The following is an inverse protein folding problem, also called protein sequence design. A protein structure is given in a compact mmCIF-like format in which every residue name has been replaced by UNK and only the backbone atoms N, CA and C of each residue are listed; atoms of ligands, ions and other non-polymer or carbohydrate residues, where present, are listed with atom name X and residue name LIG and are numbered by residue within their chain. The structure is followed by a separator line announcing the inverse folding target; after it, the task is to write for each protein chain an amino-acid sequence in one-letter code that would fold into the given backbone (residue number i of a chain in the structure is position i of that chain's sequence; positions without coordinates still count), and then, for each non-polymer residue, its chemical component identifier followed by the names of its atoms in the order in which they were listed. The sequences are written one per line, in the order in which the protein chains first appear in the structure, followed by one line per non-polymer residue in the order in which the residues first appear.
data_IF_679412314719
#
_entry.id   IF_679412314719
#
_cell.length_a   1.000
_cell.length_b   1.000
_cell.length_c   1.000
_cell.angle_alpha   90.00
_cell.angle_beta   90.00
_cell.angle_gamma   90.00
#
_symmetry.space_group_name_H-M   'P 1'
#
loop_
_entity.id
_entity.type
_entity.pdbx_description
1 polymer ?
#
# COMPACT_ATOMS: atom_id res chain seq x y z
N UNK A 1 -19.58 -27.30 23.39
CA UNK A 1 -19.91 -25.89 22.66
C UNK A 1 -19.53 -25.67 21.23
N UNK A 2 -19.96 -26.29 20.28
CA UNK A 2 -21.20 -26.45 19.18
C UNK A 2 -21.24 -24.49 18.80
N UNK A 3 -20.54 -24.77 17.59
CA UNK A 3 -21.48 -24.63 16.49
C UNK A 3 -20.59 -23.95 15.32
N UNK A 4 -20.10 -24.76 14.17
CA UNK A 4 -21.20 -24.52 12.98
C UNK A 4 -19.80 -23.42 12.52
N UNK A 5 -18.97 -23.05 11.07
CA UNK A 5 -18.98 -23.03 10.20
C UNK A 5 -18.79 -23.74 9.05
N UNK A 6 -19.95 -24.34 8.29
CA UNK A 6 -20.02 -25.18 7.20
C UNK A 6 -19.59 -24.77 6.13
N UNK A 7 -18.60 -25.74 5.01
CA UNK A 7 -18.32 -25.83 4.31
C UNK A 7 -19.31 -25.34 2.81
N UNK A 8 -18.88 -24.49 2.60
CA UNK A 8 -19.18 -24.64 1.16
C UNK A 8 -18.24 -24.79 -0.30
N UNK A 9 -17.83 -25.77 0.14
CA UNK A 9 -17.23 -26.71 -1.47
C UNK A 9 -18.24 -26.11 -2.41
N UNK A 10 -17.89 -25.52 -3.90
CA UNK A 10 -18.87 -25.50 -4.53
C UNK A 10 -18.32 -26.63 -5.67
N UNK A 11 -18.68 -28.31 -6.00
CA UNK A 11 -18.25 -29.26 -6.48
C UNK A 11 -18.96 -28.56 -7.83
N UNK A 12 -17.72 -28.35 -8.52
CA UNK A 12 -17.47 -28.25 -10.07
C UNK A 12 -17.35 -29.41 -10.74
N UNK A 13 -18.56 -30.20 -11.18
CA UNK A 13 -18.83 -31.63 -11.98
C UNK A 13 -18.02 -30.97 -12.94
N UNK A 14 -17.31 -31.99 -14.05
CA UNK A 14 -16.34 -31.78 -15.35
C UNK A 14 -17.64 -31.97 -16.35
N UNK A 15 -18.24 -30.64 -16.69
CA UNK A 15 -18.94 -30.71 -17.97
C UNK A 15 -18.00 -30.64 -19.33
N UNK A 16 -17.83 -31.83 -19.85
CA UNK A 16 -17.24 -31.73 -21.08
C UNK A 16 -17.50 -30.64 -21.84
N UNK A 17 -17.32 -29.78 -22.47
CA UNK A 17 -17.78 -28.79 -23.44
C UNK A 17 -16.32 -28.72 -24.42
N UNK A 18 -16.01 -29.53 -25.66
CA UNK A 18 -15.76 -28.93 -26.77
C UNK A 18 -16.63 -27.97 -27.15
N UNK A 19 -16.30 -26.49 -27.05
CA UNK A 19 -16.51 -25.69 -28.09
C UNK A 19 -15.96 -24.63 -28.12
N UNK A 20 -15.68 -24.20 -29.50
CA UNK A 20 -14.52 -22.83 -29.85
C UNK A 20 -15.55 -21.90 -30.11
N UNK A 21 -15.62 -21.09 -28.89
CA UNK A 21 -16.81 -19.73 -29.00
C UNK A 21 -15.99 -19.07 -28.04
N UNK A 22 -15.30 -18.47 -28.45
CA UNK A 22 -14.60 -16.81 -28.19
C UNK A 22 -16.14 -16.15 -28.25
N UNK A 23 -15.96 -15.19 -27.03
CA UNK A 23 -17.08 -14.17 -26.79
C UNK A 23 -16.75 -13.14 -28.19
N UNK A 24 -17.43 -13.36 -29.30
CA UNK A 24 -17.66 -12.41 -30.50
C UNK A 24 -18.41 -11.11 -29.64
N UNK A 25 -17.29 -10.16 -29.43
CA UNK A 25 -17.68 -8.49 -29.14
C UNK A 25 -18.18 -7.73 -30.33
N UNK A 26 -19.73 -8.57 -30.71
CA UNK A 26 -20.23 -7.20 -31.64
C UNK A 26 -20.84 -6.03 -30.99
N UNK A 27 -20.00 -4.62 -30.77
CA UNK A 27 -20.67 -4.03 -30.58
C UNK A 27 -21.53 -3.03 -30.94
N UNK A 28 -22.46 -2.76 -30.28
CA UNK A 28 -23.64 -1.83 -31.32
C UNK A 28 -22.90 -0.13 -31.74
N UNK A 29 -22.99 0.00 -32.47
CA UNK A 29 -22.16 1.04 -33.31
C UNK A 29 -21.94 1.93 -32.61
N UNK A 30 -23.46 2.41 -32.19
CA UNK A 30 -23.61 3.97 -31.49
C UNK A 30 -23.54 4.18 -29.81
N UNK A 31 -23.55 2.89 -29.08
CA UNK A 31 -22.66 2.47 -27.80
C UNK A 31 -21.55 2.91 -27.85
N UNK A 32 -21.08 2.16 -29.09
CA UNK A 32 -19.10 1.94 -29.35
C UNK A 32 -18.80 3.22 -29.40
N UNK A 33 -19.14 3.97 -29.82
CA UNK A 33 -18.49 5.80 -30.13
C UNK A 33 -18.78 6.61 -29.04
N UNK A 34 -19.44 6.28 -27.84
CA UNK A 34 -20.09 6.87 -26.98
C UNK A 34 -19.35 6.40 -25.43
N UNK A 35 -19.25 5.55 -25.52
CA UNK A 35 -18.32 5.18 -24.64
C UNK A 35 -16.64 4.69 -24.81
N UNK A 36 -16.72 4.71 -26.03
CA UNK A 36 -14.61 4.83 -26.60
C UNK A 36 -14.03 5.72 -26.88
N UNK A 37 -15.17 7.12 -26.54
CA UNK A 37 -14.17 8.26 -26.68
C UNK A 37 -14.16 9.26 -25.76
N UNK A 38 -14.59 8.54 -24.84
CA UNK A 38 -14.58 9.50 -23.74
C UNK A 38 -13.60 9.43 -22.49
N UNK A 39 -12.96 8.31 -22.33
CA UNK A 39 -12.61 7.83 -20.98
C UNK A 39 -11.22 7.00 -21.02
N UNK A 40 -10.81 6.82 -22.31
CA UNK A 40 -9.51 6.28 -22.86
C UNK A 40 -8.07 7.23 -22.34
N UNK A 41 -8.60 8.57 -21.14
CA UNK A 41 -7.24 9.56 -20.72
C UNK A 41 -7.09 9.82 -19.29
N UNK A 42 -6.02 9.18 -18.23
CA UNK A 42 -6.10 9.30 -17.27
C UNK A 42 -7.09 8.53 -16.59
N UNK A 43 -6.78 7.41 -16.28
CA UNK A 43 -6.86 6.82 -14.49
C UNK A 43 -7.30 7.68 -13.58
N UNK A 44 -8.74 8.07 -12.54
CA UNK A 44 -8.99 9.07 -11.90
C UNK A 44 -7.61 8.92 -11.04
N UNK A 45 -6.40 9.64 -10.82
CA UNK A 45 -5.35 9.59 -9.89
C UNK A 45 -6.10 9.58 -8.07
N UNK A 46 -5.45 9.09 -7.29
CA UNK A 46 -6.46 9.11 -5.97
C UNK A 46 -6.27 10.36 -5.40
N UNK A 47 -6.89 10.94 -5.03
CA UNK A 47 -6.69 12.31 -4.05
C UNK A 47 -5.06 12.68 -3.14
N UNK A 48 -4.29 13.04 -3.23
CA UNK A 48 -2.92 13.20 -2.51
C UNK A 48 -3.24 12.87 -1.30
N UNK A 49 -4.38 13.59 -0.32
CA UNK A 49 -4.63 13.57 1.00
C UNK A 49 -4.72 11.70 1.07
N UNK A 50 -5.72 11.25 0.30
CA UNK A 50 -5.65 9.23 0.46
C UNK A 50 -4.52 8.87 0.04
N UNK A 51 -3.51 9.11 -1.17
CA UNK A 51 -2.37 8.79 -1.00
C UNK A 51 -1.66 8.47 0.57
N UNK A 52 -1.70 9.97 1.09
CA UNK A 52 -1.12 10.28 2.10
C UNK A 52 -1.33 9.43 3.04
N UNK A 53 -2.89 9.30 3.70
CA UNK A 53 -3.25 8.46 4.09
C UNK A 53 -2.72 7.09 4.38
N UNK A 54 -2.55 6.29 2.84
CA UNK A 54 -2.49 5.29 2.76
C UNK A 54 -0.88 4.81 3.43
N UNK A 55 -0.10 5.99 2.76
CA UNK A 55 1.53 5.88 3.34
C UNK A 55 1.44 5.70 4.63
N UNK A 56 1.14 7.20 5.59
CA UNK A 56 1.14 7.30 6.77
C UNK A 56 0.40 5.59 7.59
N UNK A 57 -0.61 5.01 6.89
CA UNK A 57 -1.04 3.89 7.49
C UNK A 57 -0.05 2.61 6.97
N UNK A 58 0.62 2.64 6.60
CA UNK A 58 1.94 1.49 5.87
C UNK A 58 2.84 1.81 6.82
N UNK A 59 3.04 3.19 6.76
CA UNK A 59 4.15 3.37 7.99
C UNK A 59 3.86 3.01 9.75
N UNK A 60 2.78 3.44 9.47
CA UNK A 60 2.46 2.94 11.31
C UNK A 60 2.62 1.55 11.86
N UNK A 61 1.96 0.55 10.40
CA UNK A 61 1.94 -0.58 10.99
C UNK A 61 3.13 -1.37 10.83
N UNK A 62 4.23 -0.69 10.76
CA UNK A 62 5.54 -0.94 10.59
C UNK A 62 6.35 -0.12 11.51
N UNK A 63 5.85 0.70 12.38
CA UNK A 63 6.68 1.49 13.52
C UNK A 63 7.37 2.73 12.69
N UNK A 64 7.41 2.76 11.87
CA UNK A 64 7.85 4.23 10.99
C UNK A 64 7.44 5.26 11.25
N UNK A 65 6.31 5.29 11.17
CA UNK A 65 5.33 6.63 11.70
C UNK A 65 5.69 7.87 12.60
N UNK A 66 6.66 7.26 13.50
CA UNK A 66 7.32 7.84 14.33
C UNK A 66 7.83 9.69 14.31
N UNK A 67 6.87 10.41 14.98
CA UNK A 67 7.00 11.71 15.02
C UNK A 67 8.86 12.05 15.25
N UNK A 68 9.47 11.39 15.69
CA UNK A 68 10.53 11.72 15.99
C UNK A 68 11.62 11.47 14.61
N UNK A 69 11.42 10.90 13.84
CA UNK A 69 11.81 10.04 12.69
C UNK A 69 11.38 11.57 11.54
N UNK A 70 10.44 12.59 11.57
CA UNK A 70 10.43 13.69 11.16
C UNK A 70 11.65 14.84 11.47
N UNK A 71 12.36 14.07 12.38
CA UNK A 71 13.64 15.08 13.03
C UNK A 71 15.04 14.62 13.24
N UNK A 72 15.45 16.15 13.42
CA UNK A 72 17.02 14.84 13.30
C UNK A 72 17.85 14.40 14.53
N UNK A 73 18.50 13.37 14.01
CA UNK A 73 18.81 12.86 15.72
C UNK A 73 19.48 13.53 16.66
N UNK A 74 20.23 14.66 16.19
CA UNK A 74 20.82 15.63 17.08
C UNK A 74 19.84 16.63 18.12
N UNK A 75 18.32 16.66 17.32
CA UNK A 75 16.86 17.04 18.17
C UNK A 75 16.61 16.22 19.07
N UNK A 76 16.50 14.93 18.30
CA UNK A 76 16.17 13.75 19.37
C UNK A 76 16.75 13.28 20.69
N UNK A 77 18.38 13.41 20.21
CA UNK A 77 19.20 13.84 21.36
C UNK A 77 19.11 14.92 22.35
N UNK A 78 19.23 15.82 22.27
CA UNK A 78 19.15 16.83 22.97
C UNK A 78 17.47 16.46 23.68
N UNK A 79 16.42 16.20 23.27
CA UNK A 79 15.16 15.88 23.93
C UNK A 79 15.36 14.96 24.74
N UNK A 80 15.94 13.94 24.56
CA UNK A 80 16.20 12.20 25.22
C UNK A 80 14.97 11.31 24.99
N UNK A 81 14.30 12.04 24.21
CA UNK A 81 12.59 11.46 24.23
C UNK A 81 13.18 9.38 24.53
N UNK A 82 11.58 8.93 24.99
CA UNK A 82 11.73 7.70 24.82
C UNK A 82 12.46 6.92 23.34
N UNK A 83 11.91 7.53 22.32
CA UNK A 83 12.00 7.02 21.02
C UNK A 83 13.65 7.18 20.84
N UNK A 84 14.56 7.96 21.37
CA UNK A 84 15.95 7.99 21.45
C UNK A 84 16.68 7.14 22.41
N UNK A 85 15.76 6.82 23.45
CA UNK A 85 16.45 6.07 24.46
C UNK A 85 16.19 4.47 24.41
N UNK A 86 15.54 4.24 23.26
CA UNK A 86 15.32 2.82 23.38
C UNK A 86 16.01 1.98 22.29
N UNK A 87 16.97 2.46 21.10
CA UNK A 87 17.79 2.03 20.34
C UNK A 87 19.06 1.58 20.36
N UNK A 88 19.29 1.92 21.71
CA UNK A 88 20.66 1.32 22.31
C UNK A 88 21.24 2.40 23.72
N UNK A 89 22.68 1.47 23.68
CA UNK A 89 22.87 2.07 25.94
C UNK A 89 24.00 2.96 24.96
N UNK A 90 24.34 3.65 24.12
CA UNK A 90 25.16 4.48 23.39
C UNK A 90 24.62 5.48 22.75
N UNK A 91 25.02 6.51 22.32
CA UNK A 91 24.90 7.44 21.28
C UNK A 91 25.08 7.24 19.73
N UNK A 92 26.64 6.36 19.70
CA UNK A 92 27.08 6.15 18.08
C UNK A 92 25.59 5.26 17.74
N UNK A 93 25.74 4.17 18.74
CA UNK A 93 24.69 3.21 18.33
C UNK A 93 22.97 3.51 17.96
N UNK A 94 22.58 4.65 19.28
CA UNK A 94 21.71 5.63 18.75
C UNK A 94 21.31 5.74 17.54
N UNK A 95 22.24 6.55 17.15
CA UNK A 95 22.45 7.41 15.94
C UNK A 95 22.42 6.72 14.50
N UNK A 96 23.34 5.20 14.45
CA UNK A 96 23.30 4.83 13.66
C UNK A 96 21.57 3.92 13.54
N UNK A 97 21.23 3.76 14.32
CA UNK A 97 19.88 3.02 14.38
C UNK A 97 18.67 3.89 13.64
N UNK A 98 19.00 5.17 14.47
CA UNK A 98 17.88 6.68 13.66
C UNK A 98 18.07 6.29 12.25
N UNK A 99 19.43 6.46 11.66
CA UNK A 99 19.90 6.55 10.06
C UNK A 99 19.30 5.76 9.51
N UNK A 100 19.04 4.51 10.56
CA UNK A 100 18.84 3.40 9.27
C UNK A 100 16.74 3.45 9.31
N UNK A 101 16.51 3.47 10.38
CA UNK A 101 15.09 4.18 10.65
C UNK A 101 14.70 4.96 9.68
N UNK A 102 15.11 6.32 9.22
CA UNK A 102 14.49 6.81 8.19
C UNK A 102 15.32 6.99 7.17
N UNK A 103 16.30 6.31 6.80
CA UNK A 103 16.01 5.34 5.75
C UNK A 103 15.17 4.55 5.21
N UNK A 104 15.09 3.84 5.78
CA UNK A 104 13.57 2.70 5.70
C UNK A 104 12.74 3.03 5.70
N UNK A 105 12.06 4.19 6.44
CA UNK A 105 11.04 5.49 6.09
C UNK A 105 11.06 5.85 4.66
N UNK A 106 12.17 6.57 4.22
CA UNK A 106 12.56 7.67 3.24
C UNK A 106 12.11 6.09 1.90
N UNK A 107 12.43 5.10 2.13
CA UNK A 107 12.35 4.07 0.98
C UNK A 107 10.96 3.44 0.88
N UNK A 108 10.34 3.55 2.19
CA UNK A 108 9.19 2.44 2.09
C UNK A 108 7.97 3.72 1.58
N UNK A 109 8.03 5.03 1.71
CA UNK A 109 7.75 5.99 0.99
C UNK A 109 7.33 6.29 -0.11
N UNK A 110 8.78 5.97 -1.19
CA UNK A 110 9.21 5.87 -2.25
C UNK A 110 8.11 4.55 -3.00
N UNK A 111 8.66 3.48 -2.47
CA UNK A 111 7.92 2.18 -2.88
C UNK A 111 6.52 2.11 -2.38
N UNK A 112 5.63 2.74 -2.03
CA UNK A 112 4.32 3.41 -1.40
C UNK A 112 4.29 3.55 -2.59
N UNK A 113 4.65 4.88 -2.74
CA UNK A 113 3.88 6.06 -4.01
C UNK A 113 3.80 5.29 -5.28
N UNK A 114 4.69 4.60 -5.59
CA UNK A 114 4.92 3.17 -6.61
C UNK A 114 3.86 2.78 -7.21
N UNK A 115 3.57 2.07 -5.63
CA UNK A 115 2.87 0.53 -5.57
C UNK A 115 1.44 1.72 -5.93
N UNK A 116 1.02 2.59 -5.71
CA UNK A 116 -0.49 3.28 -5.75
C UNK A 116 -0.27 3.96 -6.68
N UNK A 117 0.71 4.06 -7.87
CA UNK A 117 0.80 4.67 -9.64
C UNK A 117 1.13 5.80 -9.47
N UNK A 118 1.95 6.18 -8.07
CA UNK A 118 2.39 7.96 -8.24
C UNK A 118 4.04 7.98 -8.36
#
# INVERSE_FOLDING_TARGET
MLMLLSQVIVEVTPGNYNDDSTPKCHPNKELANSYCASDCRREHDLPESLVTFLINFVLDGVGLYAEELLMSATECARQSNRFWLGPGNDDEARTKTFDKLLEARMKLNELARVAIGR
#
